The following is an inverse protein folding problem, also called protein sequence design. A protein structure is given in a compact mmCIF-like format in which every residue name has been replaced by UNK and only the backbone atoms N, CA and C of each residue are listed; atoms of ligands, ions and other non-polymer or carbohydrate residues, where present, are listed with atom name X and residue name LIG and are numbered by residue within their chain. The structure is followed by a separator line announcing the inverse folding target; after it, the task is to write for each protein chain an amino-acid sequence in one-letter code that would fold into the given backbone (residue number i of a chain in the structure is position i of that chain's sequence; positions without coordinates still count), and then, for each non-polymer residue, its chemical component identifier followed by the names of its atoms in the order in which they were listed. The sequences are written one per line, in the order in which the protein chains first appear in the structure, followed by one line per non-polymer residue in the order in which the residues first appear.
data_IF_716668149966
#
_entry.id   IF_716668149966
#
_cell.length_a   1.000
_cell.length_b   1.000
_cell.length_c   1.000
_cell.angle_alpha   90.00
_cell.angle_beta   90.00
_cell.angle_gamma   90.00
#
_symmetry.space_group_name_H-M   'P 1'
#
loop_
_entity.id
_entity.type
_entity.pdbx_description
1 polymer ?
#
# COMPACT_ATOMS: atom_id res chain seq x y z
N UNK A 1 -10.60 52.73 -66.10
CA UNK A 1 -10.49 51.74 -65.26
C UNK A 1 -9.08 51.25 -64.77
N UNK A 2 -8.94 51.26 -63.47
CA UNK A 2 -9.23 51.58 -62.08
C UNK A 2 -8.25 52.00 -61.41
N UNK A 3 -8.51 53.36 -60.36
CA UNK A 3 -8.95 52.97 -59.04
C UNK A 3 -7.55 52.66 -58.00
N UNK A 4 -7.70 53.75 -56.99
CA UNK A 4 -6.75 53.38 -56.06
C UNK A 4 -6.79 52.46 -54.92
N UNK A 5 -6.22 51.60 -54.23
CA UNK A 5 -6.41 51.30 -53.04
C UNK A 5 -5.20 51.14 -51.35
N UNK A 6 -4.85 51.33 -50.63
CA UNK A 6 -3.86 51.48 -49.86
C UNK A 6 -3.63 50.22 -48.57
N UNK A 7 -2.11 50.41 -48.56
CA UNK A 7 -1.55 49.86 -47.30
C UNK A 7 -2.79 49.32 -46.13
N UNK A 8 -2.61 47.83 -45.75
CA UNK A 8 -3.16 47.51 -44.42
C UNK A 8 -1.64 46.77 -43.57
N UNK A 9 -0.97 47.34 -42.79
CA UNK A 9 -0.34 46.21 -41.75
C UNK A 9 -0.69 45.88 -41.42
N UNK A 10 -0.55 44.01 -41.15
CA UNK A 10 -0.73 43.49 -40.02
C UNK A 10 -0.25 43.29 -38.69
N UNK A 11 -0.62 43.48 -38.01
CA UNK A 11 0.44 42.99 -36.15
C UNK A 11 -0.09 41.74 -35.42
N UNK A 12 0.96 41.36 -35.83
CA UNK A 12 0.77 40.27 -35.16
C UNK A 12 1.14 40.19 -33.63
N UNK A 13 -0.17 40.34 -33.09
CA UNK A 13 -0.07 39.83 -31.20
C UNK A 13 0.03 38.63 -31.38
N UNK A 14 1.58 38.08 -30.73
CA UNK A 14 1.57 36.46 -30.27
C UNK A 14 1.46 36.64 -29.15
N UNK A 15 0.38 36.89 -28.09
CA UNK A 15 0.30 36.43 -26.96
C UNK A 15 0.76 34.83 -26.55
N UNK A 16 1.99 34.50 -26.60
CA UNK A 16 2.28 32.75 -26.37
C UNK A 16 2.33 33.20 -24.75
N UNK A 17 1.78 33.22 -23.53
CA UNK A 17 1.49 32.54 -22.11
C UNK A 17 2.82 31.09 -22.27
N UNK A 18 4.00 31.23 -22.05
CA UNK A 18 4.42 30.25 -22.05
C UNK A 18 4.55 29.62 -20.39
N UNK A 19 3.17 28.92 -19.84
CA UNK A 19 3.14 28.39 -18.79
C UNK A 19 4.57 27.31 -18.38
N UNK A 20 5.92 28.15 -17.97
CA UNK A 20 7.04 27.35 -17.31
C UNK A 20 5.95 26.47 -15.98
N UNK A 21 6.20 25.24 -16.21
CA UNK A 21 6.46 24.83 -14.83
C UNK A 21 7.55 24.96 -14.17
N UNK A 22 6.92 25.37 -12.98
CA UNK A 22 7.64 25.85 -11.52
C UNK A 22 8.16 24.87 -10.85
N UNK A 23 8.74 24.10 -10.84
CA UNK A 23 9.00 22.71 -9.54
C UNK A 23 8.73 23.08 -8.35
N UNK A 24 9.32 24.42 -7.92
CA UNK A 24 9.42 25.04 -6.46
C UNK A 24 7.88 25.56 -6.01
N UNK A 25 7.13 25.51 -6.92
CA UNK A 25 5.83 26.01 -6.78
C UNK A 25 4.90 24.51 -5.94
N UNK A 26 5.32 23.57 -6.53
CA UNK A 26 5.24 22.23 -6.59
C UNK A 26 5.23 21.59 -5.24
N UNK A 27 6.90 21.63 -5.01
CA UNK A 27 7.72 21.15 -3.96
C UNK A 27 6.93 21.97 -2.20
N UNK A 28 6.87 23.24 -2.86
CA UNK A 28 6.15 23.87 -1.61
C UNK A 28 5.04 23.27 -1.06
N UNK A 29 3.98 23.61 -2.14
CA UNK A 29 2.73 22.79 -1.87
C UNK A 29 2.72 21.43 -1.14
N UNK A 30 3.41 20.44 -1.77
CA UNK A 30 3.45 19.19 -0.89
C UNK A 30 4.07 19.41 0.41
N UNK A 31 5.08 20.17 0.22
CA UNK A 31 5.76 20.71 2.12
C UNK A 31 4.24 20.70 3.12
N UNK A 32 3.44 21.88 2.27
CA UNK A 32 2.67 22.24 2.77
C UNK A 32 1.70 21.09 3.80
N UNK A 33 1.15 20.87 2.25
CA UNK A 33 -0.06 19.18 2.35
C UNK A 33 0.54 18.24 3.93
N UNK A 34 2.44 18.35 3.65
CA UNK A 34 2.62 16.78 4.74
C UNK A 34 2.93 17.66 6.09
N UNK A 35 2.92 18.78 6.16
CA UNK A 35 3.12 19.48 7.11
C UNK A 35 1.83 19.66 8.02
N UNK A 36 0.78 20.11 7.34
CA UNK A 36 -0.98 20.06 7.45
C UNK A 36 -1.51 18.12 8.33
N UNK A 37 -1.13 17.83 7.37
CA UNK A 37 -1.03 16.17 8.15
C UNK A 37 -0.35 15.68 9.09
N UNK A 38 0.79 16.16 9.60
CA UNK A 38 1.08 15.63 10.41
C UNK A 38 0.47 16.81 11.98
N UNK A 39 -0.13 17.75 11.29
CA UNK A 39 -0.78 18.80 12.71
C UNK A 39 -1.88 17.75 12.89
N UNK A 40 -3.18 17.24 11.72
CA UNK A 40 -3.81 16.83 12.07
C UNK A 40 -3.76 15.43 12.75
N UNK A 41 -2.86 14.59 12.47
CA UNK A 41 -2.61 13.65 12.91
C UNK A 41 -2.05 13.56 14.51
N UNK A 42 -1.05 14.65 15.07
CA UNK A 42 -1.17 14.86 16.23
C UNK A 42 -2.43 15.50 17.10
N UNK A 43 -3.46 16.18 16.38
CA UNK A 43 -4.60 16.82 16.97
C UNK A 43 -5.32 15.64 17.61
N UNK A 44 -5.59 14.28 16.30
CA UNK A 44 -6.10 13.49 16.79
C UNK A 44 -5.41 12.83 17.61
N UNK A 45 -4.29 12.28 17.50
CA UNK A 45 -3.77 11.68 18.62
C UNK A 45 -4.15 12.38 20.09
N UNK A 46 -4.05 13.19 20.20
CA UNK A 46 -4.04 14.23 21.77
C UNK A 46 -5.64 14.30 22.11
N UNK A 47 -6.73 14.27 20.93
CA UNK A 47 -7.78 13.35 21.46
C UNK A 47 -8.08 12.21 21.90
N UNK A 48 -7.54 11.55 20.88
CA UNK A 48 -8.23 10.10 21.57
C UNK A 48 -6.89 9.82 23.07
N UNK A 49 -5.92 10.41 23.29
CA UNK A 49 -5.36 10.03 24.86
C UNK A 49 -6.06 11.07 25.86
N UNK A 50 -6.72 12.23 25.27
CA UNK A 50 -7.27 12.93 26.14
C UNK A 50 -8.87 11.92 26.36
N UNK A 51 -9.75 11.05 25.78
CA UNK A 51 -10.38 10.58 25.81
C UNK A 51 -10.28 8.78 26.44
N UNK A 52 -8.75 8.76 26.86
CA UNK A 52 -8.55 7.55 27.41
C UNK A 52 -8.33 6.24 26.39
N UNK A 53 -7.65 6.77 25.25
CA UNK A 53 -7.32 5.44 24.42
C UNK A 53 -6.03 5.61 23.82
N UNK A 54 -5.36 4.73 23.10
CA UNK A 54 -4.14 4.36 23.03
C UNK A 54 -4.32 4.81 21.50
N UNK A 55 -3.87 5.66 20.78
CA UNK A 55 -4.06 6.03 19.76
C UNK A 55 -2.70 5.62 18.84
N UNK A 56 -2.64 4.80 17.86
CA UNK A 56 -1.49 4.49 17.04
C UNK A 56 -1.19 5.65 15.75
N UNK A 57 0.17 5.51 15.21
CA UNK A 57 0.98 6.08 14.62
C UNK A 57 0.21 6.56 13.20
N UNK A 58 -0.20 5.50 12.81
CA UNK A 58 -0.99 5.38 11.57
C UNK A 58 -2.54 4.91 11.59
N UNK A 59 -3.46 5.48 11.18
CA UNK A 59 -5.09 4.90 11.07
C UNK A 59 -4.59 4.01 10.00
N UNK A 60 -5.11 2.55 9.83
CA UNK A 60 -5.22 1.58 9.40
C UNK A 60 -6.74 1.26 8.62
N UNK A 61 -6.87 0.23 7.76
CA UNK A 61 -8.22 -0.14 6.78
C UNK A 61 -7.90 -1.45 6.38
N UNK A 62 -8.28 -2.60 7.17
CA UNK A 62 -8.53 -3.80 6.69
C UNK A 62 -9.39 -4.02 5.29
N UNK A 63 -9.12 -4.64 4.61
CA UNK A 63 -9.67 -4.58 3.09
C UNK A 63 -9.85 -6.60 3.02
N UNK A 64 -11.00 -7.04 1.78
CA UNK A 64 -11.27 -8.50 1.70
C UNK A 64 -11.01 -8.35 0.33
N UNK A 65 -10.21 -9.21 -0.22
CA UNK A 65 -11.23 -9.35 -1.91
C UNK A 65 -11.26 -11.44 -1.92
N UNK A 66 -12.21 -11.82 -2.56
CA UNK A 66 -12.80 -12.97 -2.93
C UNK A 66 -13.14 -13.24 -4.31
N UNK A 67 -12.44 -13.76 -4.35
CA UNK A 67 -12.44 -14.27 -5.93
C UNK A 67 -12.75 -15.43 -6.01
N UNK A 68 -14.62 -15.43 -7.10
CA UNK A 68 -15.12 -17.03 -7.40
C UNK A 68 -14.58 -17.57 -8.74
N UNK A 69 -13.58 -19.10 -8.07
CA UNK A 69 -13.01 -19.95 -8.85
C UNK A 69 -13.70 -20.40 -10.06
N UNK A 70 -13.29 -20.01 -11.29
CA UNK A 70 -13.55 -20.37 -12.79
C UNK A 70 -14.81 -19.22 -13.19
N UNK A 71 -15.04 -17.90 -12.60
CA UNK A 71 -15.88 -16.89 -13.16
C UNK A 71 -14.76 -15.98 -13.23
N UNK A 72 -14.60 -15.80 -14.62
CA UNK A 72 -13.80 -14.49 -15.06
C UNK A 72 -14.73 -13.25 -15.07
N UNK A 73 -15.04 -12.79 -13.66
CA UNK A 73 -15.67 -11.27 -14.09
C UNK A 73 -15.64 -10.70 -14.64
N UNK A 74 -16.01 -10.57 -15.82
CA UNK A 74 -16.12 -9.33 -16.35
C UNK A 74 -15.55 -7.67 -15.68
N UNK A 75 -16.03 -7.69 -14.31
CA UNK A 75 -15.84 -6.69 -13.15
C UNK A 75 -14.11 -6.92 -13.01
N UNK A 76 -13.56 -5.67 -12.66
CA UNK A 76 -12.31 -4.91 -12.63
C UNK A 76 -12.08 -5.29 -11.30
N UNK A 77 -10.68 -5.48 -11.18
CA UNK A 77 -10.15 -6.41 -9.51
C UNK A 77 -10.82 -5.49 -8.43
N UNK A 78 -10.38 -3.85 -9.01
CA UNK A 78 -10.98 -3.07 -8.12
C UNK A 78 -12.23 -3.35 -7.52
N UNK A 79 -13.44 -3.89 -8.42
CA UNK A 79 -14.74 -4.05 -7.75
C UNK A 79 -14.56 -5.33 -6.77
N UNK A 80 -14.20 -6.15 -6.61
CA UNK A 80 -13.75 -7.21 -5.97
C UNK A 80 -13.27 -6.82 -4.74
N UNK A 81 -12.25 -5.86 -4.49
CA UNK A 81 -11.90 -5.41 -2.95
C UNK A 81 -12.95 -4.53 -2.08
N UNK A 82 -12.93 -4.51 -0.96
CA UNK A 82 -13.63 -4.62 -0.03
C UNK A 82 -13.59 -4.03 1.16
N UNK A 83 -13.69 -2.85 1.67
CA UNK A 83 -13.71 -2.50 2.89
C UNK A 83 -14.32 -2.93 4.21
N UNK A 84 -13.50 -3.49 5.23
CA UNK A 84 -14.17 -4.12 6.10
C UNK A 84 -14.37 -2.88 6.93
N UNK A 85 -13.44 -2.21 7.58
CA UNK A 85 -13.27 -1.82 8.76
C UNK A 85 -11.92 -0.76 8.80
N UNK A 86 -12.11 0.03 9.07
CA UNK A 86 -10.75 1.27 9.62
C UNK A 86 -10.30 1.53 11.16
N UNK A 87 -9.68 2.36 11.55
CA UNK A 87 -9.22 2.28 12.51
C UNK A 87 -7.51 2.96 13.43
N UNK A 88 -8.12 3.57 14.44
CA UNK A 88 -6.88 4.74 14.56
C UNK A 88 -6.39 4.84 16.04
N UNK A 89 -6.80 3.65 16.95
CA UNK A 89 -6.45 3.35 18.26
C UNK A 89 -6.35 1.58 18.60
N UNK A 90 -5.60 1.48 19.36
CA UNK A 90 -5.05 0.03 19.66
C UNK A 90 -6.62 -0.94 20.05
N UNK A 91 -7.32 -0.28 21.37
CA UNK A 91 -8.58 -0.51 21.14
C UNK A 91 -9.22 -1.22 20.29
N UNK A 92 -9.57 0.23 19.42
CA UNK A 92 -10.18 -0.38 17.87
C UNK A 92 -9.58 -0.90 17.06
N UNK A 93 -8.63 -1.40 16.87
CA UNK A 93 -8.04 -2.81 16.54
C UNK A 93 -8.34 -3.83 16.90
N UNK A 94 -8.15 -4.27 18.39
CA UNK A 94 -8.92 -4.92 19.11
C UNK A 94 -10.60 -5.73 18.80
N UNK A 95 -11.08 -4.47 19.04
CA UNK A 95 -12.30 -4.78 18.50
C UNK A 95 -12.77 -5.39 17.54
N UNK A 96 -12.24 -4.46 16.51
CA UNK A 96 -12.06 -5.25 14.89
C UNK A 96 -11.50 -6.83 15.10
N UNK A 97 -9.98 -6.96 15.23
CA UNK A 97 -9.62 -7.84 15.13
C UNK A 97 -10.00 -9.27 15.74
N UNK A 98 -10.35 -9.09 16.82
CA UNK A 98 -10.97 -10.50 17.75
C UNK A 98 -12.70 -10.97 17.26
N UNK A 99 -13.57 -10.16 15.85
CA UNK A 99 -14.81 -10.49 15.63
C UNK A 99 -14.20 -10.65 14.02
N UNK A 100 -12.86 -10.69 13.13
CA UNK A 100 -12.71 -11.28 12.21
C UNK A 100 -12.69 -12.61 12.02
N UNK A 101 -13.13 -13.51 10.91
CA UNK A 101 -13.04 -14.95 10.65
C UNK A 101 -11.93 -15.26 10.80
N UNK A 102 -10.97 -16.31 11.37
CA UNK A 102 -9.86 -16.65 11.37
C UNK A 102 -9.29 -17.10 9.54
N UNK A 103 -8.27 -17.13 9.66
CA UNK A 103 -7.01 -17.23 8.30
C UNK A 103 -7.76 -18.68 8.14
N UNK A 104 -7.39 -19.80 8.82
CA UNK A 104 -8.29 -20.86 8.41
C UNK A 104 -9.49 -21.19 8.38
N UNK A 105 -10.29 -20.23 8.89
CA UNK A 105 -11.89 -20.30 8.19
C UNK A 105 -12.39 -19.60 6.99
N UNK A 106 -11.35 -18.77 6.56
CA UNK A 106 -11.43 -18.32 4.42
C UNK A 106 -11.73 -19.14 3.74
N UNK A 107 -13.00 -18.68 3.34
CA UNK A 107 -12.97 -19.65 2.33
C UNK A 107 -11.57 -19.04 1.00
N UNK A 108 -10.98 -20.28 0.00
CA UNK A 108 -10.38 -20.62 -1.03
C UNK A 108 -11.10 -20.08 -2.35
N UNK A 109 -10.17 -18.88 -3.02
CA UNK A 109 -9.21 -18.06 -2.85
C UNK A 109 -9.89 -16.80 -1.99
N UNK A 110 -8.89 -16.29 -1.15
CA UNK A 110 -9.39 -14.79 -0.63
C UNK A 110 -8.03 -14.00 -0.11
N UNK A 111 -8.05 -13.23 -0.18
CA UNK A 111 -6.92 -11.96 0.65
C UNK A 111 -7.73 -11.42 1.49
N UNK A 112 -6.74 -11.36 2.44
CA UNK A 112 -6.66 -10.20 3.81
C UNK A 112 -5.88 -9.36 3.54
N UNK A 113 -6.10 -7.86 3.81
CA UNK A 113 -5.46 -6.95 3.38
C UNK A 113 -5.34 -5.77 4.80
N UNK A 114 -4.55 -5.28 5.43
CA UNK A 114 -4.43 -4.79 6.10
C UNK A 114 -3.58 -3.13 5.62
N UNK A 115 -3.67 -2.23 5.62
CA UNK A 115 -3.13 -1.23 4.96
C UNK A 115 -3.46 0.32 5.14
N UNK A 116 -2.17 1.13 5.55
CA UNK A 116 -2.65 2.47 6.07
C UNK A 116 -4.14 3.43 5.08
N UNK A 117 -4.49 3.98 6.11
CA UNK A 117 -5.45 4.99 5.55
C UNK A 117 -4.79 5.65 4.56
N UNK A 118 -5.78 5.88 3.43
CA UNK A 118 -5.23 6.58 2.05
C UNK A 118 -4.61 5.71 0.92
N UNK A 119 -4.28 4.52 1.35
CA UNK A 119 -3.42 3.89 0.73
C UNK A 119 -4.56 2.30 0.52
N UNK A 120 -5.30 2.17 -0.95
CA UNK A 120 -5.57 1.33 -1.61
C UNK A 120 -4.72 0.10 -1.42
N UNK A 121 -5.38 -1.14 -1.57
CA UNK A 121 -4.61 -2.28 -1.89
C UNK A 121 -4.09 -2.64 -3.42
N UNK A 122 -3.81 -2.00 -4.34
CA UNK A 122 -3.47 -1.72 -5.62
C UNK A 122 -2.53 -1.29 -5.88
N UNK A 123 -1.81 -2.10 -7.40
CA UNK A 123 -0.71 -1.51 -7.89
C UNK A 123 -0.95 -0.01 -8.16
N UNK A 124 -2.15 0.50 -8.96
CA UNK A 124 -2.60 1.51 -9.57
C UNK A 124 -2.18 2.77 -8.45
N UNK A 125 -2.19 1.73 -7.06
CA UNK A 125 -2.56 3.49 -6.14
C UNK A 125 -1.06 3.79 -5.91
N UNK A 126 -1.34 5.56 -5.84
CA UNK A 126 0.53 6.17 -6.32
C UNK A 126 1.30 5.49 -5.07
N UNK A 127 0.81 4.90 -3.54
CA UNK A 127 2.30 4.76 -3.07
C UNK A 127 2.52 3.32 -3.24
N UNK A 128 1.75 2.06 -4.09
CA UNK A 128 2.42 1.30 -4.40
C UNK A 128 3.08 1.33 -5.71
N UNK A 129 2.97 2.04 -6.70
CA UNK A 129 3.15 1.68 -7.69
C UNK A 129 4.93 1.64 -8.30
N UNK A 130 5.68 2.28 -7.61
CA UNK A 130 6.61 2.49 -7.74
C UNK A 130 7.52 1.18 -6.92
N UNK A 131 6.74 0.69 -6.19
CA UNK A 131 6.96 0.11 -4.74
C UNK A 131 7.53 -1.23 -5.41
N UNK A 132 7.10 -2.54 -4.34
CA UNK A 132 7.22 -4.23 -4.13
C UNK A 132 6.27 -4.93 -3.16
N UNK A 133 6.69 -6.16 -3.04
CA UNK A 133 6.54 -6.92 -2.09
C UNK A 133 7.29 -7.82 -1.32
N UNK A 134 7.86 -8.13 -0.26
CA UNK A 134 8.40 -9.38 0.26
C UNK A 134 6.88 -9.74 0.22
N UNK A 135 7.72 -11.75 -0.05
CA UNK A 135 6.12 -13.01 -0.19
C UNK A 135 7.19 -14.11 0.64
N UNK A 136 6.42 -14.37 1.50
CA UNK A 136 6.46 -15.39 2.37
C UNK A 136 5.17 -16.91 2.13
N UNK A 137 6.01 -17.84 1.63
CA UNK A 137 5.04 -19.61 1.54
C UNK A 137 4.79 -19.83 2.78
N UNK A 138 3.29 -19.90 3.07
CA UNK A 138 3.54 -21.07 4.21
C UNK A 138 2.32 -22.10 4.38
N UNK A 139 3.13 -23.31 4.30
CA UNK A 139 1.65 -24.48 4.50
C UNK A 139 0.61 -24.07 4.84
N UNK A 140 -0.25 -24.75 5.13
CA UNK A 140 -1.34 -24.66 5.55
C UNK A 140 -1.48 -24.98 6.99
N UNK A 141 -2.44 -24.03 7.82
CA UNK A 141 -2.72 -23.51 9.27
C UNK A 141 -1.79 -23.36 10.00
N UNK A 142 -0.46 -23.39 9.42
CA UNK A 142 0.30 -22.46 10.41
C UNK A 142 0.26 -20.48 10.11
N UNK A 143 -0.41 -19.87 9.31
CA UNK A 143 -0.41 -18.69 8.36
C UNK A 143 -0.57 -18.08 9.41
N UNK A 144 -2.20 -18.35 10.41
CA UNK A 144 -2.65 -17.43 10.59
C UNK A 144 -1.96 -16.86 11.76
N UNK A 145 -0.81 -17.55 12.61
CA UNK A 145 -0.05 -17.06 13.83
C UNK A 145 0.79 -15.89 12.64
N UNK A 146 1.64 -16.47 11.91
CA UNK A 146 2.56 -15.17 11.50
C UNK A 146 1.60 -14.02 10.52
N UNK A 147 0.59 -13.86 10.01
CA UNK A 147 -0.32 -12.91 9.77
C UNK A 147 -0.85 -12.34 11.49
N UNK A 148 -0.99 -12.86 12.50
CA UNK A 148 -1.39 -11.91 13.59
C UNK A 148 -0.07 -11.40 13.87
N UNK A 149 1.16 -12.23 14.14
CA UNK A 149 2.74 -11.38 14.81
C UNK A 149 2.78 -10.23 13.63
N UNK A 150 2.75 -10.25 12.13
CA UNK A 150 2.99 -9.25 11.32
C UNK A 150 1.71 -8.17 11.32
N UNK A 151 0.81 -8.38 11.19
CA UNK A 151 -0.30 -7.34 11.77
C UNK A 151 -0.43 -6.46 12.86
N UNK A 152 0.60 -7.37 14.18
CA UNK A 152 0.88 -6.54 15.55
C UNK A 152 2.13 -5.76 15.40
N UNK A 153 3.00 -6.23 14.47
CA UNK A 153 4.46 -5.74 14.01
C UNK A 153 4.05 -4.28 13.16
N UNK A 154 3.47 -4.61 12.64
CA UNK A 154 2.38 -3.37 11.34
C UNK A 154 1.64 -2.07 12.40
N UNK A 155 1.17 -2.61 13.06
CA UNK A 155 0.26 -1.54 13.51
C UNK A 155 1.05 -0.44 14.72
N UNK A 156 1.67 -1.43 15.47
CA UNK A 156 3.21 -1.27 16.83
C UNK A 156 4.50 -0.65 15.57
N UNK A 157 4.44 -0.32 14.66
CA UNK A 157 5.23 0.51 13.76
C UNK A 157 6.67 0.32 14.09
N UNK A 158 6.51 -1.65 14.04
CA UNK A 158 7.81 -1.95 14.38
C UNK A 158 8.64 -2.72 12.75
N UNK A 159 8.78 -2.11 12.09
CA UNK A 159 8.95 -2.45 11.04
C UNK A 159 10.22 -2.14 10.27
N UNK A 160 10.65 -0.82 11.25
CA UNK A 160 12.32 -0.41 10.96
C UNK A 160 12.36 -0.19 9.31
N UNK A 161 11.21 0.40 9.02
CA UNK A 161 10.93 0.94 7.36
C UNK A 161 10.74 2.36 7.40
N UNK A 162 10.38 3.40 8.32
CA UNK A 162 9.96 4.51 8.66
C UNK A 162 8.78 4.67 8.16
N UNK A 163 7.91 4.89 7.00
CA UNK A 163 6.26 5.34 7.02
C UNK A 163 6.61 4.52 5.02
N UNK A 164 7.44 3.85 4.60
CA UNK A 164 7.48 3.35 3.42
C UNK A 164 6.94 2.04 3.63
N UNK A 165 6.76 1.62 4.45
CA UNK A 165 5.40 0.32 4.14
C UNK A 165 4.22 0.67 4.31
N UNK A 166 3.61 0.06 2.98
CA UNK A 166 2.02 0.45 2.56
C UNK A 166 1.12 -0.28 3.53
N UNK A 167 1.42 -1.49 3.72
CA UNK A 167 0.38 -2.47 4.15
C UNK A 167 1.09 -3.84 4.38
N UNK A 168 -0.27 -5.07 4.42
CA UNK A 168 0.52 -6.25 4.62
C UNK A 168 -0.74 -7.05 3.84
N UNK A 169 -0.45 -8.28 3.04
CA UNK A 169 -1.62 -9.36 2.37
C UNK A 169 -1.45 -10.67 3.15
N UNK A 170 -2.43 -11.23 3.35
CA UNK A 170 -2.70 -12.55 3.71
C UNK A 170 -3.28 -13.19 2.65
N UNK A 171 -2.73 -14.24 1.81
CA UNK A 171 -3.25 -14.78 0.65
C UNK A 171 -3.69 -16.25 0.42
N UNK A 172 -5.05 -16.36 1.01
CA UNK A 172 -5.13 -17.81 1.72
C UNK A 172 -5.65 -18.73 -0.33
N UNK A 173 -4.77 -19.57 -0.47
CA UNK A 173 -4.80 -20.02 -1.26
C UNK A 173 -4.47 -21.72 -1.08
N UNK A 174 -5.10 -22.32 -2.25
CA UNK A 174 -5.66 -24.25 -2.32
C UNK A 174 -3.93 -25.51 -1.66
N UNK A 175 -3.24 -24.48 -2.16
CA UNK A 175 -1.86 -25.43 -1.41
C UNK A 175 -0.97 -24.90 -0.59
N UNK A 176 -0.79 -23.05 -0.49
CA UNK A 176 -0.05 -23.17 0.15
C UNK A 176 -1.09 -21.29 0.64
N UNK A 177 -0.37 -21.11 2.06
CA UNK A 177 -0.79 -19.64 1.85
C UNK A 177 0.53 -18.55 1.83
N UNK A 178 -0.12 -17.42 1.26
CA UNK A 178 0.95 -16.72 1.25
C UNK A 178 0.86 -15.02 1.91
N UNK A 179 1.83 -15.03 2.73
CA UNK A 179 1.91 -13.40 3.20
C UNK A 179 2.88 -12.76 2.36
N UNK A 180 2.47 -11.48 2.92
CA UNK A 180 2.96 -10.43 1.75
C UNK A 180 3.43 -9.07 2.15
N UNK A 181 4.41 -8.00 2.44
CA UNK A 181 4.82 -6.94 3.31
C UNK A 181 4.99 -5.97 1.69
N UNK A 182 4.15 -5.01 1.61
CA UNK A 182 3.98 -4.06 0.63
C UNK A 182 4.74 -2.76 1.12
N UNK A 183 5.56 -2.35 0.21
CA UNK A 183 6.38 -1.17 0.53
C UNK A 183 6.31 -0.08 -0.51
N UNK A 184 6.48 1.20 -0.96
CA UNK A 184 6.76 2.32 -1.43
C UNK A 184 7.14 2.56 -2.92
N UNK A 185 9.14 1.97 -2.38
CA UNK A 185 10.06 2.13 -3.36
C UNK A 185 10.91 1.25 -3.06
N UNK A 186 10.69 0.32 -4.40
CA UNK A 186 11.63 -1.18 -4.63
C UNK A 186 13.15 -0.75 -5.24
N UNK A 187 12.96 0.59 -5.77
CA UNK A 187 14.82 0.61 -5.77
C UNK A 187 15.54 0.85 -4.88
N UNK A 188 14.92 1.07 -3.89
CA UNK A 188 15.89 1.49 -2.56
C UNK A 188 16.48 -0.18 -1.87
N UNK A 189 17.34 -0.61 -2.74
CA UNK A 189 17.58 -1.87 -2.59
C UNK A 189 18.10 -2.10 -0.63
N UNK A 190 18.50 -1.19 -0.12
CA UNK A 190 19.26 -1.01 1.19
C UNK A 190 18.28 -1.00 2.21
N UNK A 191 16.80 -0.07 2.20
CA UNK A 191 15.97 -0.14 2.51
C UNK A 191 15.26 -1.59 2.63
N UNK A 192 14.80 -1.98 1.24
CA UNK A 192 14.02 -2.84 1.02
C UNK A 192 14.64 -3.92 2.11
N UNK A 193 15.72 -4.26 2.20
CA UNK A 193 16.71 -5.21 3.01
C UNK A 193 16.76 -5.37 3.74
N UNK A 194 16.69 -3.82 4.70
CA UNK A 194 16.42 -3.49 6.19
C UNK A 194 14.75 -4.11 7.04
N UNK A 195 14.07 -4.03 5.37
CA UNK A 195 12.48 -4.38 5.66
C UNK A 195 12.30 -6.56 5.97
N UNK A 196 13.10 -6.88 5.35
CA UNK A 196 13.76 -8.11 5.30
C UNK A 196 13.68 -8.87 6.44
N UNK A 197 14.92 -7.90 7.24
CA UNK A 197 15.32 -8.25 8.10
C UNK A 197 14.68 -7.98 9.67
N UNK A 198 13.81 -7.21 9.30
CA UNK A 198 12.75 -6.15 10.36
C UNK A 198 11.51 -7.67 10.47
N UNK A 199 11.16 -8.00 9.15
CA UNK A 199 10.24 -9.07 9.32
C UNK A 199 10.84 -10.67 9.86
N UNK A 200 11.79 -10.55 9.41
CA UNK A 200 12.51 -12.39 9.88
C UNK A 200 12.65 -11.68 11.37
N UNK A 201 13.08 -10.95 11.96
CA UNK A 201 13.03 -10.65 13.69
C UNK A 201 11.39 -10.56 14.53
N UNK A 202 10.81 -10.18 13.76
CA UNK A 202 9.50 -10.16 14.41
C UNK A 202 8.56 -11.05 14.17
N UNK A 203 8.49 -11.83 12.93
CA UNK A 203 8.18 -13.13 13.23
C UNK A 203 8.84 -14.26 13.82
N UNK A 204 9.67 -13.56 13.68
CA UNK A 204 10.82 -15.23 14.37
C UNK A 204 10.97 -16.16 13.59
N UNK A 205 10.94 -15.99 12.54
CA UNK A 205 10.76 -16.69 10.92
C UNK A 205 11.95 -17.97 11.07
N UNK A 206 12.10 -18.71 11.10
CA UNK A 206 12.76 -20.18 10.89
C UNK A 206 13.32 -19.68 9.44
N UNK A 207 14.90 -20.18 9.93
CA UNK A 207 15.84 -20.27 8.41
C UNK A 207 14.93 -21.26 7.56
N UNK A 208 14.16 -22.04 7.51
CA UNK A 208 13.94 -22.54 6.74
C UNK A 208 12.77 -22.26 5.71
N UNK A 209 12.56 -20.91 5.95
CA UNK A 209 11.33 -20.19 5.02
C UNK A 209 11.92 -19.47 4.51
N UNK A 210 11.45 -19.50 2.81
CA UNK A 210 12.65 -18.67 2.15
C UNK A 210 11.66 -17.22 2.17
N UNK A 211 12.04 -16.05 2.04
CA UNK A 211 11.42 -14.64 1.56
C UNK A 211 11.91 -14.57 0.25
N UNK A 212 11.05 -14.31 -0.83
CA UNK A 212 11.33 -13.87 -2.03
C UNK A 212 10.13 -12.06 -2.39
N UNK A 213 11.73 -11.11 -3.10
CA UNK A 213 11.10 -9.91 -3.49
C UNK A 213 10.89 -10.17 -4.50
N UNK A 214 9.66 -9.34 -5.15
CA UNK A 214 8.99 -8.57 -6.27
C UNK A 214 8.49 -7.59 -6.30
N UNK A 215 8.90 -6.31 -7.09
CA UNK A 215 8.59 -5.25 -7.65
C UNK A 215 6.80 -5.44 -8.12
N UNK A 216 6.34 -4.18 -7.88
CA UNK A 216 4.95 -4.57 -8.85
C UNK A 216 4.63 -4.27 -9.87
N UNK A 217 5.88 -3.20 -10.71
CA UNK A 217 5.89 -3.39 -11.93
C UNK A 217 6.36 -4.56 -13.15
N UNK A 218 7.12 -5.41 -12.20
CA UNK A 218 7.59 -6.61 -12.76
C UNK A 218 6.46 -7.58 -12.44
N UNK A 219 5.20 -7.58 -11.75
CA UNK A 219 4.70 -8.51 -11.75
C UNK A 219 3.25 -8.07 -12.77
N UNK A 220 3.33 -7.25 -13.53
CA UNK A 220 2.52 -6.58 -14.46
C UNK A 220 2.81 -7.46 -15.78
N UNK A 221 4.64 -6.83 -15.84
CA UNK A 221 4.90 -7.01 -16.72
C UNK A 221 5.01 -8.82 -17.33
N UNK A 222 5.33 -9.46 -16.23
CA UNK A 222 4.79 -10.90 -16.12
C UNK A 222 3.43 -11.66 -16.19
N UNK A 223 2.65 -11.20 -15.84
CA UNK A 223 1.21 -11.37 -15.37
C UNK A 223 1.05 -12.01 -14.52
N UNK A 224 2.11 -11.99 -13.57
CA UNK A 224 2.04 -13.15 -12.42
C UNK A 224 2.49 -12.30 -10.89
N UNK A 225 1.85 -12.47 -10.17
CA UNK A 225 2.40 -11.96 -8.66
C UNK A 225 2.67 -12.66 -7.83
N UNK A 226 3.20 -13.77 -7.96
CA UNK A 226 4.21 -14.36 -7.14
C UNK A 226 5.46 -15.52 -7.56
N UNK A 227 5.59 -15.32 -9.00
CA UNK A 227 6.42 -16.04 -10.07
C UNK A 227 8.27 -14.75 -10.68
N UNK A 228 9.26 -15.59 -10.34
CA UNK A 228 9.91 -14.62 -11.18
C UNK A 228 10.44 -13.80 -10.56
N UNK A 229 10.84 -14.16 -9.07
CA UNK A 229 10.89 -13.11 -7.53
C UNK A 229 12.85 -12.69 -8.57
N UNK A 230 12.43 -11.40 -8.00
CA UNK A 230 14.56 -10.76 -8.14
C UNK A 230 14.89 -11.24 -7.23
N UNK A 231 14.93 -11.01 -5.87
CA UNK A 231 15.99 -11.06 -5.18
C UNK A 231 14.97 -12.47 -3.91
N UNK A 232 16.14 -13.10 -3.44
CA UNK A 232 15.58 -14.29 -2.86
C UNK A 232 16.61 -13.94 -0.89
N UNK A 233 16.19 -14.42 -0.13
CA UNK A 233 16.69 -13.86 0.98
C UNK A 233 16.08 -14.52 2.18
#
# INVERSE_FOLDING_TARGET
MEVVAEKKEFDTNKNSSSNAFDPSSTLSTIANAAADKEAEDRERQARDLKAGFHPLKHKFVFWYTRRTPGVRSQTSYEDNIKKIVDFSTVEAFWVCYCHLARPSSLPNPTDLHLFKEGIRPLWEDSANCNGGKWIIRFKKAISGRFWEDLVLALVGDQLDYGDNVCGVVLSIRFNEDILSVWNRNAPDHQAVMALRDAIKRHLKLPHSYVMEYKPHDASLRDNSSYRNTWLRG
#
